data_IF_974721335827
#
_entry.id   IF_974721335827
#
_cell.length_a   1.000
_cell.length_b   1.000
_cell.length_c   1.000
_cell.angle_alpha   90.00
_cell.angle_beta   90.00
_cell.angle_gamma   90.00
#
_symmetry.space_group_name_H-M   'P 1'
#
loop_
_entity.id
_entity.type
_entity.pdbx_description
1 polymer ?
#
# COMPACT_ATOMS: atom_id res chain seq x y z
N UNK A 1 13.59 -10.80 -17.08
CA UNK A 1 13.46 -10.04 -16.00
C UNK A 1 12.96 -10.35 -14.63
N UNK A 2 14.12 -9.79 -13.98
CA UNK A 2 13.74 -10.33 -12.03
C UNK A 2 12.19 -9.13 -11.98
N UNK A 3 11.40 -9.69 -11.28
CA UNK A 3 10.05 -9.49 -11.01
C UNK A 3 10.58 -8.41 -9.83
N UNK A 4 9.86 -6.87 -9.99
CA UNK A 4 10.34 -5.83 -9.23
C UNK A 4 9.46 -6.04 -7.34
N UNK A 5 9.84 -6.96 -6.84
CA UNK A 5 9.47 -7.11 -5.59
C UNK A 5 9.25 -6.40 -4.49
N UNK A 6 8.64 -5.47 -4.56
CA UNK A 6 8.70 -3.71 -3.97
C UNK A 6 7.24 -3.79 -3.77
N UNK A 7 6.42 -3.08 -2.54
CA UNK A 7 5.27 -3.09 -2.42
C UNK A 7 4.89 -1.84 -1.67
N UNK A 8 3.47 -0.92 -1.48
CA UNK A 8 3.61 -0.04 -0.54
C UNK A 8 2.43 -0.52 0.33
N UNK A 9 2.44 0.16 1.72
CA UNK A 9 1.06 -0.37 2.29
C UNK A 9 0.49 0.95 2.82
N UNK A 10 -0.63 1.18 2.63
CA UNK A 10 -1.13 1.59 3.75
C UNK A 10 -2.58 1.59 4.52
N UNK A 11 -2.38 1.40 5.83
CA UNK A 11 -3.11 0.94 6.59
C UNK A 11 -2.24 -0.51 7.77
N UNK A 12 -1.59 -0.24 8.39
CA UNK A 12 -1.17 -1.30 9.34
C UNK A 12 -2.17 -1.85 10.67
N UNK A 13 -2.87 -2.01 10.22
CA UNK A 13 -3.82 -2.52 10.75
C UNK A 13 -3.49 -4.42 10.56
N UNK A 14 -4.65 -5.38 11.04
CA UNK A 14 -3.96 -6.56 10.95
C UNK A 14 -4.16 -7.74 9.97
N UNK A 15 -5.03 -7.01 8.90
CA UNK A 15 -4.76 -7.46 7.17
C UNK A 15 -3.21 -6.96 6.61
N UNK A 16 -3.08 -5.75 6.66
CA UNK A 16 -1.86 -4.97 6.48
C UNK A 16 -0.18 -5.73 6.74
N UNK A 17 -0.50 -5.85 8.24
CA UNK A 17 0.60 -7.00 9.26
C UNK A 17 0.80 -8.47 8.58
N UNK A 18 -0.18 -9.11 8.55
CA UNK A 18 -0.56 -10.06 7.85
C UNK A 18 -0.31 -10.09 6.73
N UNK A 19 -0.42 -9.58 5.49
CA UNK A 19 0.05 -9.53 3.81
C UNK A 19 1.45 -9.10 4.26
N UNK A 20 1.68 -7.79 4.89
CA UNK A 20 3.46 -7.50 5.25
C UNK A 20 4.02 -8.85 5.01
N UNK A 21 3.74 -9.59 6.38
CA UNK A 21 4.60 -10.72 6.89
C UNK A 21 4.90 -11.93 5.86
N UNK A 22 3.71 -11.92 5.44
CA UNK A 22 3.81 -12.90 4.18
C UNK A 22 4.53 -12.53 2.84
N UNK A 23 4.30 -11.42 2.44
CA UNK A 23 5.19 -10.95 0.97
C UNK A 23 6.60 -10.87 1.59
N UNK A 24 7.16 -10.44 2.99
CA UNK A 24 8.50 -10.09 3.16
C UNK A 24 9.11 -11.19 3.36
N UNK A 25 8.38 -12.38 3.75
CA UNK A 25 8.73 -13.59 3.85
C UNK A 25 9.42 -14.75 2.48
N UNK A 26 8.24 -14.12 1.35
CA UNK A 26 8.83 -14.51 -0.03
C UNK A 26 9.62 -13.37 -0.56
N UNK A 27 10.42 -13.25 0.34
CA UNK A 27 11.41 -12.15 -0.51
C UNK A 27 10.89 -10.59 -0.85
N UNK A 28 9.52 -9.76 -0.32
CA UNK A 28 9.09 -8.90 -1.20
C UNK A 28 9.63 -7.94 -0.17
N UNK A 29 10.06 -6.33 -0.50
CA UNK A 29 10.57 -5.64 0.69
C UNK A 29 9.69 -4.39 0.37
N UNK A 30 9.45 -3.57 1.14
CA UNK A 30 8.32 -2.52 1.47
C UNK A 30 9.28 -1.52 1.16
N UNK A 31 8.40 -0.43 0.09
CA UNK A 31 8.91 0.79 0.24
C UNK A 31 8.50 2.21 0.94
N UNK A 32 6.74 1.92 0.78
CA UNK A 32 6.75 3.39 1.52
C UNK A 32 5.32 2.51 2.63
N UNK A 33 5.05 2.83 3.56
CA UNK A 33 4.17 2.69 4.33
C UNK A 33 3.61 4.13 5.26
N UNK A 34 1.73 4.03 5.40
CA UNK A 34 1.06 5.15 5.85
C UNK A 34 0.08 4.43 6.85
N UNK A 35 -0.36 5.15 8.06
CA UNK A 35 -1.58 4.93 8.72
C UNK A 35 -2.26 5.80 9.15
N UNK A 36 -3.20 6.25 9.68
CA UNK A 36 -3.91 7.23 10.48
C UNK A 36 -2.86 7.26 11.67
N UNK A 37 -3.41 6.21 12.36
CA UNK A 37 -2.44 5.69 13.51
C UNK A 37 -1.15 5.62 13.70
N UNK A 38 -0.15 6.93 14.32
CA UNK A 38 1.51 7.34 14.49
C UNK A 38 1.34 6.03 14.88
N UNK A 39 0.76 5.68 15.95
CA UNK A 39 1.03 4.57 17.41
C UNK A 39 1.75 3.11 16.77
N UNK A 40 0.30 2.86 16.07
CA UNK A 40 0.83 1.52 14.75
C UNK A 40 1.88 1.76 13.67
N UNK A 41 1.94 2.92 12.84
CA UNK A 41 2.78 3.04 12.28
C UNK A 41 4.12 2.94 12.67
N UNK A 42 4.57 3.35 13.80
CA UNK A 42 6.17 3.47 14.65
C UNK A 42 5.93 1.91 14.85
N UNK A 43 5.24 1.30 15.30
CA UNK A 43 5.13 -0.35 15.92
C UNK A 43 5.48 -1.05 14.31
N UNK A 44 4.84 -1.09 13.79
CA UNK A 44 5.15 -1.82 12.27
C UNK A 44 6.16 -0.93 11.85
N UNK A 45 6.46 0.06 11.21
CA UNK A 45 8.05 0.19 11.01
C UNK A 45 9.40 -0.25 11.82
N UNK A 46 9.33 -0.44 13.24
CA UNK A 46 10.26 -1.18 13.97
C UNK A 46 10.18 -2.17 13.83
N UNK A 47 8.90 -2.93 13.62
CA UNK A 47 8.64 -4.39 13.44
C UNK A 47 9.68 -5.19 11.97
N UNK A 48 9.01 -4.25 10.68
CA UNK A 48 9.36 -4.32 9.56
C UNK A 48 11.01 -3.62 9.48
N UNK A 49 11.94 -3.12 9.99
CA UNK A 49 12.34 -1.86 10.09
C UNK A 49 13.75 -2.82 8.87
N UNK A 50 13.87 -4.23 8.86
CA UNK A 50 15.14 -4.77 7.77
C UNK A 50 14.16 -5.36 6.50
N UNK A 51 13.12 -4.91 6.18
CA UNK A 51 12.55 -4.65 5.51
C UNK A 51 12.18 -3.69 4.34
N UNK A 52 12.59 -2.64 4.25
CA UNK A 52 12.44 -1.60 3.92
C UNK A 52 13.49 -1.32 2.57
N UNK A 53 12.76 -0.72 2.01
CA UNK A 53 14.07 -0.18 0.82
C UNK A 53 14.90 0.58 1.78
N UNK A 54 16.24 0.38 0.74
CA UNK A 54 16.86 2.31 0.98
C UNK A 54 16.74 3.06 0.59
N UNK A 55 16.66 4.27 1.06
CA UNK A 55 16.32 5.64 0.90
C UNK A 55 16.50 5.80 -0.71
N UNK A 56 17.98 5.64 -0.57
CA UNK A 56 18.15 5.99 -2.44
C UNK A 56 18.10 4.81 -3.26
N UNK A 57 17.05 3.69 -3.72
CA UNK A 57 16.69 2.91 -4.20
C UNK A 57 15.26 3.76 -4.97
N UNK A 58 15.86 3.56 -6.32
CA UNK A 58 14.34 3.42 -7.61
C UNK A 58 13.46 2.84 -7.01
N UNK A 59 12.78 4.33 -7.20
CA UNK A 59 10.72 4.04 -6.20
C UNK A 59 9.93 3.67 -7.15
N UNK A 60 10.33 2.18 -8.09
CA UNK A 60 8.96 1.61 -8.20
C UNK A 60 8.63 0.53 -7.60
N UNK A 61 7.33 0.53 -7.14
CA UNK A 61 6.56 -0.25 -6.56
C UNK A 61 6.40 -0.88 -7.44
N UNK A 62 5.71 -2.76 -7.14
CA UNK A 62 4.74 -2.86 -7.74
C UNK A 62 3.47 -2.76 -7.50
N UNK A 63 3.08 -2.55 -6.33
CA UNK A 63 1.67 -2.11 -5.78
C UNK A 63 1.87 -1.79 -4.80
N UNK A 64 0.49 -1.56 -4.48
CA UNK A 64 -0.07 -0.53 -3.35
C UNK A 64 -1.46 -1.11 -2.62
N UNK A 65 -1.44 -1.60 -1.39
CA UNK A 65 -1.96 -2.79 -0.54
C UNK A 65 -2.64 -1.45 0.09
N UNK A 66 -4.02 -1.70 0.32
CA UNK A 66 -5.27 -0.48 1.10
C UNK A 66 -5.81 -1.39 2.01
N UNK A 67 -5.29 -1.52 3.12
CA UNK A 67 -5.70 -2.22 4.64
C UNK A 67 -6.51 -1.74 5.38
N UNK A 68 -7.23 -0.65 5.02
CA UNK A 68 -7.99 0.89 6.03
C UNK A 68 -9.58 0.16 6.06
N UNK A 69 -10.48 0.58 6.96
CA UNK A 69 -11.17 0.27 7.12
C UNK A 69 -12.27 0.84 5.96
N UNK A 70 -13.64 0.64 5.95
CA UNK A 70 -14.47 0.91 4.36
C UNK A 70 -15.37 2.16 4.76
N UNK A 71 -15.29 2.88 6.02
CA UNK A 71 -15.24 4.46 6.05
C UNK A 71 -14.33 5.21 6.02
N UNK A 72 -13.08 4.82 5.45
CA UNK A 72 -11.93 5.57 5.40
C UNK A 72 -11.42 6.20 3.90
N UNK A 73 -12.22 5.33 3.05
CA UNK A 73 -11.74 5.14 1.21
C UNK A 73 -12.11 6.46 0.91
N UNK A 74 -13.09 7.15 1.06
CA UNK A 74 -13.61 8.51 0.44
C UNK A 74 -12.45 9.68 0.78
N UNK A 75 -12.07 9.61 2.31
CA UNK A 75 -10.71 10.21 2.65
C UNK A 75 -9.59 10.29 1.88
N UNK A 76 -9.19 8.69 1.77
CA UNK A 76 -7.78 8.58 1.65
C UNK A 76 -7.64 8.55 -0.08
N UNK A 77 -8.80 8.43 -0.49
CA UNK A 77 -8.91 8.75 -2.14
C UNK A 77 -8.44 10.60 -2.44
N UNK A 78 -9.01 11.33 -2.12
CA UNK A 78 -9.17 12.90 -1.67
C UNK A 78 -7.22 12.78 -1.81
N UNK A 79 -6.92 12.58 -0.49
CA UNK A 79 -5.53 12.45 -0.36
C UNK A 79 -4.33 12.25 -1.16
N UNK A 80 -4.79 10.86 -1.81
CA UNK A 80 -3.59 9.94 -2.53
C UNK A 80 -3.69 10.93 -3.69
N UNK A 81 -5.17 11.59 -4.25
CA UNK A 81 -4.92 12.23 -5.38
C UNK A 81 -3.75 13.55 -5.57
N UNK A 82 -3.18 13.92 -4.51
CA UNK A 82 -2.62 14.95 -3.89
C UNK A 82 -0.98 14.75 -3.73
N UNK A 83 -0.74 13.52 -3.63
CA UNK A 83 0.55 12.32 -3.42
C UNK A 83 0.96 11.29 -4.70
N UNK A 84 1.72 12.07 -5.53
CA UNK A 84 2.11 11.30 -6.81
C UNK A 84 3.21 10.68 -6.59
N UNK A 85 3.61 10.61 -5.41
CA UNK A 85 4.67 9.22 -5.25
C UNK A 85 3.87 8.12 -4.59
N UNK A 86 2.98 7.78 -4.15
CA UNK A 86 2.26 6.75 -4.07
C UNK A 86 1.93 6.46 -5.41
N UNK A 87 1.90 6.70 -6.67
CA UNK A 87 1.75 6.07 -7.72
C UNK A 87 2.53 4.77 -8.23
N UNK A 88 1.73 3.63 -8.59
CA UNK A 88 2.29 2.70 -8.66
C UNK A 88 1.24 1.94 -9.96
N UNK A 89 1.49 1.30 -10.51
CA UNK A 89 1.08 0.17 -11.64
C UNK A 89 -0.13 -0.81 -11.01
N UNK A 90 -0.09 -1.13 -9.95
CA UNK A 90 -0.94 -2.09 -9.30
C UNK A 90 -1.60 -1.20 -8.08
N UNK A 91 -2.58 -0.88 -7.64
CA UNK A 91 -3.37 -0.62 -6.64
C UNK A 91 -4.48 -1.98 -6.33
N UNK A 92 -4.28 -2.04 -4.92
CA UNK A 92 -5.03 -3.14 -4.55
C UNK A 92 -5.68 -2.84 -2.67
N UNK A 93 -7.07 -3.39 -2.70
CA UNK A 93 -7.42 -3.26 -1.30
C UNK A 93 -8.04 -4.23 -1.11
N UNK A 94 -8.46 -4.32 0.44
CA UNK A 94 -9.03 -5.78 1.11
C UNK A 94 -10.43 -5.74 1.55
N UNK A 95 -10.81 -4.12 1.40
CA UNK A 95 -12.10 -4.32 1.69
C UNK A 95 -13.19 -5.61 0.78
N UNK A 96 -14.00 -6.04 1.99
CA UNK A 96 -15.06 -7.02 1.13
C UNK A 96 -16.66 -6.60 1.02
N UNK A 97 -16.32 -4.76 1.31
CA UNK A 97 -17.79 -4.44 0.94
C UNK A 97 -17.70 -4.12 -0.50
N UNK A 98 -16.56 -2.68 -0.34
CA UNK A 98 -16.28 -2.29 -1.72
C UNK A 98 -16.17 -3.04 -2.81
N UNK A 99 -16.32 -2.53 -3.88
CA UNK A 99 -15.85 -2.94 -4.96
C UNK A 99 -14.92 -2.33 -6.03
N UNK A 100 -14.31 -2.87 -6.38
CA UNK A 100 -12.53 -1.95 -7.17
C UNK A 100 -13.31 -0.64 -8.00
N UNK A 101 -14.65 -0.32 -8.26
CA UNK A 101 -14.47 1.42 -8.85
C UNK A 101 -14.71 1.95 -7.78
N UNK A 102 -14.41 1.64 -6.19
CA UNK A 102 -14.10 2.99 -5.40
C UNK A 102 -13.01 3.40 -5.64
N UNK A 103 -11.85 2.74 -5.89
CA UNK A 103 -10.79 3.57 -6.30
C UNK A 103 -10.78 4.14 -7.59
N UNK A 104 -11.72 4.12 -8.44
CA UNK A 104 -11.91 4.55 -9.75
C UNK A 104 -11.08 6.31 -10.06
N UNK A 105 -10.94 7.28 -9.03
CA UNK A 105 -10.48 8.24 -9.22
C UNK A 105 -9.28 8.14 -9.28
N UNK A 106 -8.52 7.25 -8.37
CA UNK A 106 -7.16 6.90 -8.34
C UNK A 106 -6.53 6.48 -9.98
N UNK A 107 -7.62 5.51 -10.61
CA UNK A 107 -7.04 4.71 -11.41
C UNK A 107 -6.50 5.50 -12.94
N UNK A 108 -7.22 6.71 -12.92
CA UNK A 108 -6.96 7.95 -13.59
C UNK A 108 -5.73 8.59 -13.50
N UNK A 109 -5.73 9.28 -12.23
CA UNK A 109 -4.48 10.02 -11.44
C UNK A 109 -3.14 8.83 -11.70
N UNK A 110 -3.24 7.77 -11.50
CA UNK A 110 -2.30 7.24 -11.45
C UNK A 110 -1.63 6.35 -12.48
N UNK A 111 -2.84 6.03 -13.34
CA UNK A 111 -2.68 5.53 -14.25
C UNK A 111 -2.71 3.81 -14.09
N UNK A 112 -2.99 3.08 -13.51
CA UNK A 112 -3.00 2.13 -12.76
C UNK A 112 -4.08 1.41 -12.47
N UNK A 113 -3.66 -0.56 -12.18
CA UNK A 113 -4.77 -1.29 -12.99
C UNK A 113 -5.14 -1.25 -11.08
N UNK A 114 -6.86 -1.42 -10.93
CA UNK A 114 -7.08 -1.93 -9.45
C UNK A 114 -7.78 -2.99 -9.28
N UNK A 115 -7.38 -3.57 -8.27
CA UNK A 115 -7.92 -4.63 -7.83
C UNK A 115 -8.95 -4.85 -6.42
N UNK A 116 -9.65 -5.67 -6.01
CA UNK A 116 -10.48 -5.63 -5.22
C UNK A 116 -10.18 -7.32 -4.47
N UNK A 117 -10.46 -7.96 -3.15
CA UNK A 117 -10.82 -8.91 -3.24
C UNK A 117 -11.63 -9.41 -2.25
#
# INVERSE_FOLDING_TARGET
>A
MTMNKRFSLIGTGRIGWALSRLLTDLGWTIDRVDDISEYQLKAYQKHFSSCFTPKHAPSQTACLLICIRDDSFHELIRDLQKKPEWNTPHIIHTSGFHKAEILSPLRTAFQSEIHSF
#
